data_IF_062118968509
#
_entry.id   IF_062118968509
#
_cell.length_a   1.000
_cell.length_b   1.000
_cell.length_c   1.000
_cell.angle_alpha   90.00
_cell.angle_beta   90.00
_cell.angle_gamma   90.00
#
_symmetry.space_group_name_H-M   'P 1'
#
loop_
_entity.id
_entity.type
_entity.pdbx_description
1 polymer ?
#
# COMPACT_ATOMS: atom_id res chain seq x y z
N UNK A 1 12.14 -0.09 -12.56
CA UNK A 1 11.14 -1.40 -13.35
C UNK A 1 11.65 -1.21 -14.85
N UNK A 2 11.41 -2.51 -15.41
CA UNK A 2 11.47 -2.95 -17.01
C UNK A 2 10.77 -1.77 -17.88
N UNK A 3 10.93 -1.33 -18.90
CA UNK A 3 10.43 -0.69 -20.02
C UNK A 3 9.13 -1.37 -20.00
N UNK A 4 9.27 -2.65 -20.60
CA UNK A 4 8.34 -3.37 -21.07
C UNK A 4 7.32 -3.77 -20.30
N UNK A 5 7.37 -3.88 -19.03
CA UNK A 5 6.46 -4.02 -17.78
C UNK A 5 5.90 -2.98 -17.50
N UNK A 6 6.58 -1.77 -17.90
CA UNK A 6 5.70 -0.49 -17.63
C UNK A 6 5.13 0.24 -18.77
N UNK A 7 5.23 -0.54 -19.74
CA UNK A 7 4.36 -0.29 -21.16
C UNK A 7 2.91 -1.38 -21.09
N UNK A 8 3.01 -2.40 -20.46
CA UNK A 8 2.12 -3.57 -20.20
C UNK A 8 1.04 -2.78 -19.25
N UNK A 9 1.73 -2.07 -18.05
CA UNK A 9 1.08 -1.35 -17.15
C UNK A 9 0.18 -0.22 -17.82
N UNK A 10 1.11 0.57 -18.22
CA UNK A 10 0.72 1.58 -19.22
C UNK A 10 -0.91 1.53 -19.60
N UNK A 11 -0.75 0.48 -20.61
CA UNK A 11 -2.11 -0.06 -21.57
C UNK A 11 -3.09 -0.12 -20.63
N UNK A 12 -2.76 -1.49 -19.47
CA UNK A 12 -4.01 -1.82 -18.36
C UNK A 12 -4.45 -0.42 -17.43
N UNK A 13 -3.68 0.75 -17.43
CA UNK A 13 -4.18 1.59 -16.71
C UNK A 13 -4.84 2.70 -17.07
N UNK A 14 -4.68 2.22 -18.83
CA UNK A 14 -5.56 3.06 -19.76
C UNK A 14 -7.29 2.31 -19.79
N UNK A 15 -7.05 0.81 -19.64
CA UNK A 15 -8.20 0.44 -19.65
C UNK A 15 -8.79 0.07 -18.04
N UNK A 16 -8.37 0.68 -17.10
CA UNK A 16 -9.23 0.54 -15.65
C UNK A 16 -8.45 -0.54 -15.10
N UNK A 17 -8.02 -1.29 -15.79
CA UNK A 17 -7.58 -3.10 -15.24
C UNK A 17 -5.90 -2.14 -14.55
N UNK A 18 -5.53 -1.66 -13.37
CA UNK A 18 -4.71 -1.72 -12.68
C UNK A 18 -5.03 -1.59 -11.52
N UNK A 19 -3.80 -2.35 -10.68
CA UNK A 19 -3.96 -2.06 -9.08
C UNK A 19 -3.72 -0.69 -8.27
N UNK A 20 -3.48 0.03 -7.12
CA UNK A 20 -2.81 1.35 -6.60
C UNK A 20 -1.46 1.14 -6.92
N UNK A 21 -0.73 -0.01 -6.21
CA UNK A 21 0.34 -0.68 -6.37
C UNK A 21 1.06 -0.34 -7.52
N UNK A 22 0.26 -0.99 -8.58
CA UNK A 22 1.23 -1.13 -9.95
C UNK A 22 1.40 0.40 -10.47
N UNK A 23 -0.06 1.28 -10.30
CA UNK A 23 0.02 2.73 -10.22
C UNK A 23 0.97 3.63 -9.92
N UNK A 24 1.27 3.55 -8.54
CA UNK A 24 2.52 3.99 -7.93
C UNK A 24 4.09 3.78 -8.62
N UNK A 25 3.90 2.44 -9.01
CA UNK A 25 5.37 1.96 -9.76
C UNK A 25 5.34 2.33 -11.19
N UNK A 26 4.45 2.16 -12.00
CA UNK A 26 4.05 3.16 -13.16
C UNK A 26 4.69 4.68 -13.40
N UNK A 27 4.02 5.24 -11.97
CA UNK A 27 4.35 6.59 -12.12
C UNK A 27 5.39 7.06 -11.69
N UNK A 28 6.30 6.29 -10.92
CA UNK A 28 7.41 6.08 -10.55
C UNK A 28 8.49 5.85 -11.72
N UNK A 29 8.53 5.06 -12.51
CA UNK A 29 9.19 5.17 -13.44
C UNK A 29 8.88 6.10 -14.97
N UNK A 30 7.73 6.35 -14.94
CA UNK A 30 7.63 7.88 -15.96
C UNK A 30 8.78 9.00 -14.99
N UNK A 31 8.98 8.99 -14.28
CA UNK A 31 9.71 10.57 -13.41
C UNK A 31 10.99 9.64 -13.81
N UNK A 32 11.05 8.80 -13.97
CA UNK A 32 12.67 8.51 -14.71
C UNK A 32 13.07 7.92 -15.85
N UNK A 33 11.90 7.73 -17.04
CA UNK A 33 11.68 7.38 -18.37
C UNK A 33 11.56 8.03 -18.95
N UNK A 34 11.90 9.11 -19.43
CA UNK A 34 11.36 9.71 -20.87
C UNK A 34 11.14 9.10 -22.09
N UNK A 35 11.34 8.05 -22.14
CA UNK A 35 10.75 7.30 -23.23
C UNK A 35 9.33 6.95 -22.63
N UNK A 36 8.79 6.26 -21.71
CA UNK A 36 7.97 5.66 -21.33
C UNK A 36 7.04 6.64 -21.02
N UNK A 37 7.44 7.94 -20.61
CA UNK A 37 6.23 9.19 -20.41
C UNK A 37 5.64 9.82 -21.78
N UNK A 38 6.49 9.76 -22.67
CA UNK A 38 6.16 9.84 -24.46
C UNK A 38 4.53 9.12 -24.62
N UNK A 39 5.36 7.60 -24.38
CA UNK A 39 4.59 6.74 -25.06
C UNK A 39 2.95 6.33 -24.46
N UNK A 40 3.50 6.86 -23.02
CA UNK A 40 1.98 7.40 -21.86
C UNK A 40 1.13 8.12 -22.84
N UNK A 41 2.18 9.46 -22.78
CA UNK A 41 1.17 10.69 -23.26
C UNK A 41 0.51 10.19 -24.48
N UNK A 42 1.18 9.98 -25.76
CA UNK A 42 0.70 9.33 -27.23
C UNK A 42 -0.56 8.37 -26.95
N UNK A 43 -0.76 7.46 -25.66
CA UNK A 43 -1.79 6.20 -25.96
C UNK A 43 -2.64 6.95 -24.99
N UNK A 44 -2.78 7.87 -24.27
CA UNK A 44 -3.55 8.97 -23.35
C UNK A 44 -4.33 9.91 -24.63
N UNK A 45 -3.59 10.32 -25.59
CA UNK A 45 -4.16 11.36 -26.55
C UNK A 45 -5.35 10.28 -27.71
N UNK A 46 -4.91 9.01 -27.60
CA UNK A 46 -5.25 8.25 -28.76
C UNK A 46 -6.48 7.46 -27.82
N UNK A 47 -6.69 7.12 -26.58
CA UNK A 47 -7.61 6.78 -26.37
C UNK A 47 -8.86 8.11 -26.26
N UNK A 48 -8.64 9.23 -25.67
CA UNK A 48 -9.43 10.40 -25.61
C UNK A 48 -10.13 11.25 -27.02
N UNK A 49 -9.29 11.20 -28.08
CA UNK A 49 -9.69 11.09 -28.81
C UNK A 49 -10.99 9.96 -29.32
N UNK A 50 -10.58 8.94 -29.21
CA UNK A 50 -11.21 7.51 -29.28
C UNK A 50 -12.49 7.89 -28.92
N UNK A 51 -12.26 8.18 -27.13
CA UNK A 51 -13.80 8.29 -26.39
C UNK A 51 -14.83 9.77 -26.53
N UNK A 52 -13.88 10.21 -27.57
CA UNK A 52 -15.03 11.78 -27.89
C UNK A 52 -15.74 11.48 -28.98
N UNK A 53 -15.53 10.37 -29.99
CA UNK A 53 -16.23 9.58 -30.86
C UNK A 53 -17.78 9.04 -30.55
N UNK A 54 -18.98 9.56 -30.64
CA UNK A 54 -19.89 9.19 -30.01
C UNK A 54 -20.25 7.83 -30.09
N UNK A 55 -20.97 7.50 -29.05
CA UNK A 55 -21.17 6.24 -28.94
C UNK A 55 -22.24 5.86 -29.73
N UNK A 56 -22.25 4.77 -30.28
CA UNK A 56 -23.40 4.77 -30.91
C UNK A 56 -24.59 3.76 -30.22
N UNK A 57 -25.27 4.09 -29.96
CA UNK A 57 -26.29 3.02 -29.29
C UNK A 57 -26.72 1.72 -29.65
N UNK A 58 -26.62 1.10 -28.82
CA UNK A 58 -26.42 -0.54 -29.50
C UNK A 58 -28.28 -0.89 -29.93
N UNK A 59 -28.42 -1.83 -31.36
CA UNK A 59 -29.20 -1.97 -32.04
C UNK A 59 -30.36 -2.59 -30.96
N UNK A 60 -31.74 -2.37 -31.07
CA UNK A 60 -32.76 -2.71 -29.97
C UNK A 60 -32.48 -4.42 -29.99
N UNK A 61 -33.16 -4.99 -28.82
CA UNK A 61 -32.12 -6.91 -28.94
C UNK A 61 -31.46 -7.08 -28.57
N UNK A 62 -30.10 -6.36 -29.13
CA UNK A 62 -28.72 -7.52 -29.02
C UNK A 62 -28.36 -7.61 -27.75
N UNK A 63 -28.84 -6.61 -26.44
CA UNK A 63 -28.85 -7.95 -25.10
C UNK A 63 -29.33 -8.75 -24.57
N UNK A 64 -30.80 -9.03 -25.21
CA UNK A 64 -31.60 -10.43 -25.46
C UNK A 64 -30.81 -11.53 -26.87
N UNK A 65 -30.88 -11.10 -27.75
CA UNK A 65 -29.52 -11.95 -28.51
C UNK A 65 -28.04 -12.52 -27.75
N UNK A 66 -27.90 -11.81 -27.46
CA UNK A 66 -26.51 -12.39 -26.67
C UNK A 66 -26.83 -13.07 -25.77
N UNK A 67 -27.81 -12.79 -25.03
CA UNK A 67 -27.79 -13.39 -23.32
C UNK A 67 -28.59 -15.01 -23.87
N UNK A 68 -29.71 -15.04 -24.86
CA UNK A 68 -29.81 -16.18 -25.17
C UNK A 68 -28.81 -17.24 -25.97
N UNK A 69 -27.90 -17.06 -26.63
CA UNK A 69 -26.89 -17.48 -26.63
C UNK A 69 -25.87 -17.93 -26.28
N UNK A 70 -25.15 -17.04 -24.96
CA UNK A 70 -24.56 -17.38 -23.53
C UNK A 70 -25.40 -18.37 -22.94
N UNK A 71 -26.37 -18.49 -22.44
CA UNK A 71 -27.37 -19.19 -22.35
C UNK A 71 -27.62 -20.82 -22.89
N UNK A 72 -27.58 -20.96 -23.81
CA UNK A 72 -27.76 -22.10 -24.99
C UNK A 72 -25.84 -22.43 -24.73
N UNK A 73 -25.10 -21.67 -24.95
CA UNK A 73 -23.21 -22.45 -24.82
C UNK A 73 -23.05 -22.56 -23.36
N UNK A 74 -23.70 -22.65 -22.46
CA UNK A 74 -23.15 -23.04 -21.31
C UNK A 74 -22.75 -24.39 -21.69
N UNK A 75 -21.94 -24.92 -21.65
CA UNK A 75 -21.36 -26.02 -21.60
C UNK A 75 -20.86 -26.34 -20.14
N UNK A 76 -21.49 -26.78 -19.06
CA UNK A 76 -21.29 -26.48 -18.17
C UNK A 76 -20.40 -27.32 -17.41
N UNK A 77 -19.21 -26.50 -16.72
CA UNK A 77 -18.84 -26.72 -15.65
C UNK A 77 -19.63 -27.39 -14.93
N UNK A 78 -18.91 -28.91 -14.92
CA UNK A 78 -19.81 -29.56 -13.53
C UNK A 78 -19.58 -29.04 -12.17
N UNK A 79 -20.41 -27.95 -11.25
CA UNK A 79 -20.49 -27.53 -10.42
C UNK A 79 -20.08 -28.57 -9.58
N UNK A 80 -18.43 -29.03 -8.78
CA UNK A 80 -18.11 -29.92 -8.42
C UNK A 80 -18.84 -29.84 -6.72
N UNK A 81 -19.84 -30.55 -6.55
CA UNK A 81 -20.46 -30.58 -5.23
C UNK A 81 -19.58 -31.72 -4.81
N UNK A 82 -18.92 -31.08 -3.87
CA UNK A 82 -18.61 -32.39 -2.62
C UNK A 82 -20.03 -32.45 -1.82
N UNK A 83 -20.31 -33.99 -1.33
CA UNK A 83 -20.87 -33.92 -0.54
C UNK A 83 -20.36 -34.02 0.80
N UNK A 84 -20.10 -32.59 1.26
CA UNK A 84 -20.05 -32.16 2.92
C UNK A 84 -20.65 -33.09 3.66
N UNK A 85 -20.14 -34.14 4.75
CA UNK A 85 -21.00 -35.03 5.16
C UNK A 85 -20.75 -34.43 6.39
N UNK A 86 -22.48 -33.86 6.89
CA UNK A 86 -23.09 -33.04 7.58
C UNK A 86 -22.51 -33.36 9.11
N UNK A 87 -22.21 -34.39 9.45
CA UNK A 87 -21.85 -35.09 10.39
C UNK A 87 -20.31 -34.18 10.80
N UNK A 88 -19.83 -33.98 10.51
CA UNK A 88 -18.21 -33.28 10.34
C UNK A 88 -18.38 -31.98 11.09
N UNK A 89 -19.32 -30.73 10.78
CA UNK A 89 -19.51 -29.83 10.97
C UNK A 89 -19.66 -29.50 12.50
N UNK A 90 -20.58 -30.26 13.36
CA UNK A 90 -21.36 -30.16 14.57
C UNK A 90 -20.14 -30.23 15.72
N UNK A 91 -19.00 -30.75 15.10
CA UNK A 91 -17.99 -30.86 16.49
C UNK A 91 -16.56 -29.77 16.36
N UNK A 92 -16.58 -29.40 15.04
CA UNK A 92 -15.50 -27.74 14.73
C UNK A 92 -16.19 -26.65 15.02
N UNK A 93 -17.73 -26.60 15.58
CA UNK A 93 -18.71 -25.26 16.19
C UNK A 93 -18.17 -25.19 17.49
N UNK A 94 -18.45 -26.55 18.19
CA UNK A 94 -18.34 -27.01 19.88
C UNK A 94 -16.91 -26.90 20.34
N UNK A 95 -15.86 -26.77 19.61
CA UNK A 95 -14.81 -26.95 19.91
C UNK A 95 -14.69 -24.87 19.80
N UNK A 96 -14.62 -24.06 18.55
CA UNK A 96 -14.48 -22.99 19.08
C UNK A 96 -15.20 -21.95 19.76
N UNK A 97 -16.54 -22.70 20.30
CA UNK A 97 -17.17 -22.04 21.50
C UNK A 97 -16.71 -22.11 22.77
N UNK A 98 -16.15 -23.21 22.47
CA UNK A 98 -14.76 -23.29 23.78
C UNK A 98 -14.24 -22.15 24.10
N UNK A 99 -13.52 -22.41 23.25
CA UNK A 99 -12.37 -21.71 23.47
C UNK A 99 -12.63 -20.02 23.52
N UNK A 100 -13.36 -19.50 22.73
CA UNK A 100 -14.21 -18.37 23.18
C UNK A 100 -14.43 -18.27 24.90
N UNK A 101 -15.19 -19.24 25.11
CA UNK A 101 -15.43 -19.13 26.36
C UNK A 101 -14.19 -18.96 27.40
N UNK A 102 -12.77 -19.75 27.12
CA UNK A 102 -12.06 -19.79 27.82
C UNK A 102 -11.14 -18.48 27.98
N UNK A 103 -11.52 -17.92 26.69
CA UNK A 103 -10.51 -16.55 26.62
C UNK A 103 -11.39 -15.28 26.79
N UNK A 104 -12.80 -15.66 27.00
CA UNK A 104 -13.69 -14.79 27.80
C UNK A 104 -13.47 -14.19 29.19
N UNK A 105 -13.63 -16.19 29.97
CA UNK A 105 -13.75 -16.68 31.05
C UNK A 105 -12.18 -16.08 31.90
N UNK A 106 -11.51 -16.81 31.18
CA UNK A 106 -9.71 -16.38 31.63
C UNK A 106 -9.78 -14.65 32.07
N UNK A 107 -9.54 -14.18 30.74
CA UNK A 107 -10.00 -12.41 30.81
C UNK A 107 -10.16 -11.70 32.06
N UNK A 108 -11.50 -12.30 32.02
CA UNK A 108 -12.42 -11.76 33.23
C UNK A 108 -11.67 -12.02 34.26
N UNK A 109 -11.49 -13.05 34.73
CA UNK A 109 -10.66 -13.32 35.86
C UNK A 109 -9.43 -12.54 36.03
N UNK A 110 -8.43 -12.47 35.11
CA UNK A 110 -7.36 -11.39 35.09
C UNK A 110 -7.82 -10.34 35.29
N UNK A 111 -8.14 -9.49 34.67
CA UNK A 111 -8.65 -8.27 35.08
C UNK A 111 -9.21 -7.74 36.25
N UNK A 112 -9.96 -8.45 36.75
CA UNK A 112 -10.71 -8.73 38.55
C UNK A 112 -9.46 -8.97 39.24
N UNK A 113 -8.30 -9.27 39.24
CA UNK A 113 -7.25 -9.95 39.83
C UNK A 113 -6.09 -8.91 39.66
N UNK A 114 -5.94 -8.21 38.85
CA UNK A 114 -4.68 -7.59 38.62
C UNK A 114 -4.76 -5.91 39.08
N UNK A 115 -6.40 -5.45 39.43
CA UNK A 115 -6.50 -4.49 39.96
C UNK A 115 -5.51 -4.46 41.44
N UNK A 116 -4.56 -4.85 42.04
CA UNK A 116 -4.29 -4.32 43.07
C UNK A 116 -3.49 -2.32 42.95
N UNK A 117 -4.14 -1.22 43.72
CA UNK A 117 -3.51 -0.41 43.77
C UNK A 117 -2.12 -0.30 43.47
N UNK A 118 -1.74 0.08 42.48
CA UNK A 118 0.04 0.83 42.03
C UNK A 118 0.13 1.77 43.50
N UNK A 119 1.40 1.58 44.24
CA UNK A 119 0.75 3.02 45.45
C UNK A 119 2.03 3.93 44.26
N UNK A 120 1.50 4.99 44.55
CA UNK A 120 1.96 6.52 44.03
C UNK A 120 3.26 6.80 44.27
N UNK A 121 3.93 5.88 45.15
CA UNK A 121 5.33 6.11 45.47
C UNK A 121 6.69 5.26 44.43
N UNK A 122 6.05 4.82 43.34
CA UNK A 122 6.93 3.69 42.87
C UNK A 122 6.49 5.03 41.12
N UNK A 123 5.21 5.42 40.79
CA UNK A 123 5.24 6.40 39.68
C UNK A 123 6.32 8.08 39.97
N UNK A 124 6.53 8.10 41.02
CA UNK A 124 6.96 9.43 41.65
C UNK A 124 8.61 9.33 41.29
N UNK A 125 9.27 8.33 41.82
CA UNK A 125 10.71 7.75 41.35
C UNK A 125 10.90 7.65 39.74
N UNK A 126 10.37 7.33 38.81
CA UNK A 126 10.50 7.42 37.50
C UNK A 126 10.56 8.68 36.86
N UNK A 127 9.39 9.35 37.59
CA UNK A 127 9.49 10.52 36.95
C UNK A 127 10.91 11.44 37.35
N UNK A 128 10.66 11.64 38.69
CA UNK A 128 12.38 12.64 38.94
C UNK A 128 13.48 11.35 38.56
N UNK A 129 13.41 10.74 37.88
CA UNK A 129 14.76 10.03 37.00
C UNK A 129 14.47 10.50 35.63
N UNK A 130 12.94 10.41 34.92
CA UNK A 130 13.05 10.93 33.51
C UNK A 130 13.45 12.61 33.27
N UNK A 131 13.01 13.16 34.26
CA UNK A 131 13.22 14.67 34.45
C UNK A 131 14.83 15.20 34.25
N UNK A 132 15.57 14.23 35.07
CA UNK A 132 16.91 14.42 35.38
C UNK A 132 17.80 13.93 33.74
N UNK A 133 17.06 12.91 33.17
CA UNK A 133 17.50 12.14 32.08
C UNK A 133 17.68 13.90 30.87
N UNK A 134 16.40 13.89 30.98
CA UNK A 134 16.24 15.49 30.16
C UNK A 134 16.72 16.67 30.57
N UNK A 135 17.28 17.31 31.43
CA UNK A 135 17.70 17.85 31.80
C UNK A 135 19.27 18.28 31.05
N UNK A 136 19.40 17.10 31.46
CA UNK A 136 21.00 16.00 30.89
C UNK A 136 21.63 16.56 29.56
N UNK A 137 20.51 16.07 28.52
CA UNK A 137 20.12 15.85 27.33
C UNK A 137 20.28 17.52 26.77
N UNK A 138 19.43 18.00 27.79
CA UNK A 138 19.41 19.81 27.22
C UNK A 138 20.76 20.51 27.31
N UNK A 139 21.71 20.19 28.36
CA UNK A 139 22.68 20.63 28.59
C UNK A 139 24.26 20.02 27.48
N UNK A 140 23.47 19.58 26.79
CA UNK A 140 24.90 18.68 25.68
C UNK A 140 24.34 20.17 24.79
N UNK A 141 25.08 21.02 24.31
CA UNK A 141 24.99 22.02 23.52
C UNK A 141 25.40 20.89 21.79
N UNK A 142 24.55 20.92 21.05
CA UNK A 142 24.55 20.23 19.69
C UNK A 142 25.30 21.09 18.90
N UNK A 143 25.82 22.31 18.57
CA UNK A 143 25.79 23.00 17.83
C UNK A 143 27.56 23.36 17.27
N UNK A 144 28.32 22.46 18.32
CA UNK A 144 29.54 23.12 17.55
C UNK A 144 30.34 22.22 16.50
N UNK A 145 29.67 21.09 15.72
CA UNK A 145 29.97 20.36 14.96
C UNK A 145 29.51 20.06 13.40
N UNK A 146 28.62 21.49 13.41
CA UNK A 146 27.79 21.60 11.87
C UNK A 146 28.89 22.72 11.85
N UNK A 147 30.05 24.17 12.62
CA UNK A 147 30.87 24.53 11.93
C UNK A 147 31.93 24.13 10.70
N UNK A 148 32.46 23.39 11.46
CA UNK A 148 33.48 22.48 11.06
C UNK A 148 33.72 22.05 9.61
N UNK A 149 32.34 21.13 9.72
CA UNK A 149 32.25 20.39 8.19
C UNK A 149 31.48 21.50 7.02
N UNK A 150 31.18 22.44 7.39
CA UNK A 150 30.97 23.85 6.08
C UNK A 150 32.24 24.74 6.18
N UNK A 151 33.25 24.78 7.09
CA UNK A 151 34.25 25.37 6.71
C UNK A 151 35.53 24.65 5.79
N UNK A 152 35.45 23.36 5.77
CA UNK A 152 36.05 22.63 4.38
C UNK A 152 35.47 22.39 3.24
N UNK A 153 34.29 22.80 3.19
CA UNK A 153 34.14 22.66 1.63
C UNK A 153 34.02 23.82 0.80
N UNK A 154 34.38 25.11 1.59
CA UNK A 154 34.67 26.22 0.74
C UNK A 154 35.73 26.93 -0.02
N UNK A 155 36.64 26.02 0.17
CA UNK A 155 37.92 26.55 -0.03
C UNK A 155 38.93 25.20 -0.67
N UNK A 156 38.01 25.35 -2.13
CA UNK A 156 39.14 25.08 -3.26
C UNK A 156 38.37 25.79 -4.61
N UNK A 157 39.38 27.07 -5.10
CA UNK A 157 38.86 27.76 -6.32
C UNK A 157 39.43 26.79 -7.34
N UNK A 158 38.42 27.47 -7.99
CA UNK A 158 38.62 27.06 -9.73
C UNK A 158 39.55 28.48 -10.24
N UNK A 159 40.67 27.63 -10.90
CA UNK A 159 41.76 28.28 -11.90
C UNK A 159 41.49 28.12 -13.14
N UNK A 160 40.97 29.22 -13.48
CA UNK A 160 41.09 29.43 -14.53
C UNK A 160 42.26 29.62 -15.62
N UNK A 161 42.50 29.25 -17.08
CA UNK A 161 43.89 29.45 -17.78
C UNK A 161 43.24 28.88 -19.08
N UNK A 162 43.86 30.09 -20.29
CA UNK A 162 43.24 30.74 -20.96
C UNK A 162 42.49 30.22 -22.39
N UNK A 163 42.10 31.57 -23.18
CA UNK A 163 42.07 31.75 -23.89
C UNK A 163 43.42 32.15 -24.74
N UNK A 164 43.78 31.66 -25.70
CA UNK A 164 44.82 32.30 -26.88
C UNK A 164 45.17 31.50 -27.84
N UNK A 165 44.77 32.13 -29.41
CA UNK A 165 45.31 31.72 -30.27
C UNK A 165 44.44 30.62 -31.25
#
# INVERSE_FOLDING_TARGET
MKCERARYLISRSLDGDISVREMIDVERHLAECSHCSVVAHDLARIVGELSSVSEETAPEGLAFAVQSRIAHQSVGAPAYRMPVRRGLQSTLCGAVALIVLLIVGGGYVRVRTHWAPVSGEEVARTVDGATAQVLALAAADPLEDITIVNALHCAEPQKAKPLNE
#
